data_IF_655360075626
#
_entry.id   IF_655360075626
#
_cell.length_a   1.000
_cell.length_b   1.000
_cell.length_c   1.000
_cell.angle_alpha   90.00
_cell.angle_beta   90.00
_cell.angle_gamma   90.00
#
_symmetry.space_group_name_H-M   'P 1'
#
loop_
_entity.id
_entity.type
_entity.pdbx_description
1 polymer ?
#
# COMPACT_ATOMS: atom_id res chain seq x y z
N UNK A 1 27.03 -21.21 -10.55
CA UNK A 1 25.39 -20.51 -10.69
C UNK A 1 25.10 -19.77 -9.56
N UNK A 2 24.58 -18.19 -10.32
CA UNK A 2 24.71 -16.99 -10.12
C UNK A 2 23.32 -16.71 -9.46
N UNK A 3 23.61 -16.62 -8.10
CA UNK A 3 22.47 -16.48 -6.75
C UNK A 3 21.44 -15.64 -7.71
N UNK A 4 20.29 -15.65 -7.79
CA UNK A 4 19.31 -14.61 -8.91
C UNK A 4 18.93 -13.92 -7.87
N UNK A 5 19.04 -12.97 -8.11
CA UNK A 5 19.21 -11.84 -7.79
C UNK A 5 17.52 -11.45 -7.01
N UNK A 6 17.38 -11.97 -5.47
CA UNK A 6 15.88 -12.03 -5.03
C UNK A 6 15.43 -10.47 -5.16
N UNK A 7 14.75 -9.88 -6.27
CA UNK A 7 14.10 -8.45 -6.22
C UNK A 7 12.87 -8.85 -5.92
N UNK A 8 12.55 -8.72 -4.41
CA UNK A 8 10.68 -8.71 -4.58
C UNK A 8 10.56 -7.42 -4.98
N UNK A 9 9.33 -7.30 -6.19
CA UNK A 9 8.53 -6.22 -6.25
C UNK A 9 7.62 -6.57 -5.63
N UNK A 10 6.60 -5.11 -5.95
CA UNK A 10 5.48 -4.90 -4.37
C UNK A 10 4.54 -5.56 -5.56
N UNK A 11 3.02 -6.16 -5.32
CA UNK A 11 1.96 -6.11 -5.92
C UNK A 11 1.09 -4.90 -5.80
N UNK A 12 1.69 -4.39 -6.46
CA UNK A 12 0.75 -2.54 -6.44
C UNK A 12 -1.31 -3.17 -6.13
N UNK A 13 -2.19 -3.77 -6.70
CA UNK A 13 -3.01 -4.42 -6.63
C UNK A 13 -3.50 -5.20 -5.57
N UNK A 14 -2.90 -6.02 -4.53
CA UNK A 14 -2.86 -6.54 -4.06
C UNK A 14 -3.05 -5.40 -2.58
N UNK A 15 -1.77 -4.90 -2.83
CA UNK A 15 -1.54 -3.94 -1.79
C UNK A 15 -2.14 -2.54 -1.48
N UNK A 16 -3.20 -2.16 -2.67
CA UNK A 16 -3.72 -1.26 -2.81
C UNK A 16 -5.23 -1.99 -2.07
N UNK A 17 -5.67 -3.00 -2.04
CA UNK A 17 -6.19 -3.58 -1.45
C UNK A 17 -6.42 -3.98 0.21
N UNK A 18 -5.10 -4.20 0.85
CA UNK A 18 -4.62 -4.71 1.89
C UNK A 18 -5.12 -2.54 2.19
N UNK A 19 -4.48 -1.93 1.85
CA UNK A 19 -4.81 -0.20 2.08
C UNK A 19 -5.84 -0.01 2.40
N UNK A 20 -6.81 -0.42 1.63
CA UNK A 20 -8.47 -0.01 1.50
C UNK A 20 -8.85 -0.62 2.57
N UNK A 21 -8.96 -2.02 2.84
CA UNK A 21 -9.51 -3.08 4.27
C UNK A 21 -9.05 -2.04 5.29
N UNK A 22 -7.73 -1.56 5.47
CA UNK A 22 -7.42 -1.16 6.96
C UNK A 22 -8.19 0.32 6.87
N UNK A 23 -8.22 1.23 6.52
CA UNK A 23 -9.24 2.51 5.84
C UNK A 23 -10.38 2.08 6.69
N UNK A 24 -10.50 1.18 5.80
CA UNK A 24 -12.44 0.42 6.14
C UNK A 24 -12.30 0.39 7.59
N UNK A 25 -11.24 -0.88 8.58
CA UNK A 25 -11.42 -1.35 9.52
C UNK A 25 -10.98 0.12 10.71
N UNK A 26 -10.65 1.05 10.50
CA UNK A 26 -9.98 2.47 11.26
C UNK A 26 -11.78 3.10 11.16
N UNK A 27 -12.03 2.91 10.11
CA UNK A 27 -13.53 4.24 10.75
C UNK A 27 -13.22 5.43 9.84
N UNK A 28 -11.76 5.76 8.99
CA UNK A 28 -11.74 6.63 9.26
C UNK A 28 -12.59 7.28 7.55
N UNK A 29 -13.25 8.28 7.11
CA UNK A 29 -13.26 8.75 5.43
C UNK A 29 -11.76 9.10 4.82
N UNK A 30 -12.48 8.90 3.81
CA UNK A 30 -11.52 9.54 2.97
C UNK A 30 -10.71 10.59 2.86
N UNK A 31 -11.51 11.62 2.95
CA UNK A 31 -11.56 13.09 3.16
C UNK A 31 -10.27 13.20 4.46
N UNK A 32 -11.30 12.56 5.71
CA UNK A 32 -9.91 12.75 6.89
C UNK A 32 -8.79 12.30 6.89
N UNK A 33 -8.63 10.91 5.88
CA UNK A 33 -7.45 10.50 5.60
C UNK A 33 -6.29 11.57 4.80
N UNK A 34 -7.75 11.86 3.81
CA UNK A 34 -6.85 13.00 3.07
C UNK A 34 -6.22 14.21 3.56
N UNK A 35 -6.96 14.59 4.92
CA UNK A 35 -6.65 16.12 5.85
C UNK A 35 -5.39 15.46 6.34
N UNK A 36 -5.40 14.41 7.28
CA UNK A 36 -4.27 13.91 7.81
C UNK A 36 -2.61 13.72 7.10
N UNK A 37 -3.20 13.49 5.83
CA UNK A 37 -1.80 12.89 4.85
C UNK A 37 -1.30 14.39 4.43
N UNK A 38 -2.48 15.76 4.57
CA UNK A 38 -1.73 16.62 4.24
C UNK A 38 -1.71 16.85 2.69
N UNK A 39 -2.29 15.65 1.99
CA UNK A 39 -2.40 15.84 0.75
C UNK A 39 -3.49 16.88 0.08
N UNK A 40 -3.65 17.71 -1.07
CA UNK A 40 -4.39 18.49 -1.30
C UNK A 40 -5.77 18.11 -2.20
N UNK A 41 -5.56 16.74 -2.33
CA UNK A 41 -7.12 16.45 -2.99
C UNK A 41 -6.83 14.80 -2.92
N UNK A 42 -8.10 14.46 -2.43
CA UNK A 42 -8.34 12.72 -2.29
C UNK A 42 -7.80 11.48 -3.16
N UNK A 43 -7.08 11.82 -4.37
CA UNK A 43 -7.03 11.71 -5.93
C UNK A 43 -5.61 10.59 -5.47
N UNK A 44 -4.68 10.81 -4.37
CA UNK A 44 -3.51 9.67 -4.61
C UNK A 44 -3.75 8.69 -3.92
N UNK A 45 -5.18 8.44 -2.87
CA UNK A 45 -5.48 7.20 -2.00
C UNK A 45 -6.76 7.25 -3.11
N UNK A 46 -7.08 7.06 -3.58
CA UNK A 46 -8.24 6.32 -4.49
C UNK A 46 -7.10 6.04 -5.68
N UNK A 47 -5.87 6.14 -6.02
CA UNK A 47 -5.20 5.87 -7.20
C UNK A 47 -4.48 4.55 -6.07
N UNK A 48 -4.06 4.87 -5.12
CA UNK A 48 -3.34 3.57 -4.18
C UNK A 48 -4.31 2.42 -3.87
N UNK A 49 -5.79 2.69 -3.40
CA UNK A 49 -6.98 1.62 -3.01
C UNK A 49 -6.93 0.44 -4.35
N UNK A 50 -6.70 1.66 -5.73
CA UNK A 50 -7.18 0.72 -6.98
C UNK A 50 -5.10 0.22 -7.56
N UNK A 51 -4.35 0.22 -6.66
CA UNK A 51 -3.35 0.09 -7.14
C UNK A 51 -2.64 0.40 -8.30
N UNK A 52 -2.97 1.70 -8.76
CA UNK A 52 -2.88 2.23 -9.95
C UNK A 52 -0.79 2.75 -9.73
N UNK A 53 -0.80 3.34 -8.76
CA UNK A 53 0.52 3.82 -8.33
C UNK A 53 0.84 3.32 -6.30
N UNK A 54 1.34 3.23 -6.07
CA UNK A 54 2.05 3.21 -4.32
C UNK A 54 2.32 4.39 -4.11
N UNK A 55 1.79 4.48 -2.35
CA UNK A 55 1.89 5.47 -1.67
C UNK A 55 3.21 5.70 -1.88
N UNK A 56 4.57 6.43 -1.97
CA UNK A 56 5.56 6.91 -1.32
C UNK A 56 5.69 6.35 0.36
N UNK A 57 6.87 6.32 0.43
CA UNK A 57 7.39 6.13 1.87
C UNK A 57 7.12 6.80 3.00
N UNK A 58 7.28 8.13 2.66
CA UNK A 58 6.24 9.00 3.56
C UNK A 58 5.35 8.79 3.83
N UNK A 59 4.28 8.64 3.05
CA UNK A 59 2.69 8.24 3.06
C UNK A 59 2.85 6.75 3.32
N UNK A 60 3.11 6.37 3.28
CA UNK A 60 3.08 5.02 3.53
C UNK A 60 3.73 4.90 5.07
N UNK A 61 4.41 5.40 5.66
CA UNK A 61 4.79 5.63 6.77
C UNK A 61 3.74 6.30 7.72
N UNK A 62 3.28 7.62 7.35
CA UNK A 62 1.85 8.28 7.74
C UNK A 62 0.75 7.33 7.76
N UNK A 63 0.84 6.48 6.72
CA UNK A 63 -0.70 5.82 6.85
C UNK A 63 -0.43 4.57 8.15
N UNK A 64 0.59 4.18 8.21
CA UNK A 64 0.99 3.09 9.02
C UNK A 64 0.88 3.72 10.54
N UNK A 65 1.06 4.91 10.91
CA UNK A 65 1.02 5.96 12.18
C UNK A 65 -0.40 6.25 12.47
N UNK A 66 -1.56 6.45 11.24
CA UNK A 66 -2.84 7.15 11.35
C UNK A 66 -3.47 5.45 11.53
N UNK A 67 -3.45 4.59 10.78
CA UNK A 67 -3.96 3.51 10.38
C UNK A 67 -3.77 2.41 12.30
N UNK A 68 -2.94 2.30 12.57
CA UNK A 68 -2.01 2.01 14.02
C UNK A 68 -1.71 0.27 13.22
N UNK A 69 -1.28 0.32 11.99
CA UNK A 69 -0.66 -1.34 11.30
C UNK A 69 0.37 -0.88 10.77
N UNK A 70 1.31 -2.01 11.22
CA UNK A 70 2.48 -1.84 10.58
C UNK A 70 2.72 -1.80 9.15
N UNK A 71 4.07 -1.46 8.55
CA UNK A 71 3.75 -0.84 7.27
C UNK A 71 4.03 -1.98 6.69
N UNK A 72 4.66 -3.08 6.93
CA UNK A 72 4.35 -4.07 6.49
C UNK A 72 3.11 -5.09 6.09
N UNK A 73 2.69 -5.12 7.15
CA UNK A 73 0.91 -5.10 7.00
C UNK A 73 0.06 -4.61 6.02
N UNK A 74 0.22 -3.04 5.42
CA UNK A 74 -0.12 -2.99 4.05
C UNK A 74 0.30 -3.66 2.98
N UNK A 75 2.07 -3.78 2.87
CA UNK A 75 1.98 -4.81 1.95
C UNK A 75 1.93 -5.79 1.18
N UNK A 76 1.49 -6.19 0.07
CA UNK A 76 1.83 -7.67 -0.54
C UNK A 76 3.50 -7.28 -1.48
N UNK A 77 4.05 -8.90 -1.31
CA UNK A 77 5.23 -8.82 -2.47
C UNK A 77 4.76 -9.84 -3.29
N UNK A 78 5.08 -9.02 -4.57
CA UNK A 78 4.72 -9.42 -6.08
C UNK A 78 5.08 -11.04 -5.97
N UNK A 79 4.71 -11.75 -6.56
CA UNK A 79 5.16 -13.10 -6.84
C UNK A 79 5.63 -12.90 -8.25
N UNK A 80 7.37 -13.32 -7.64
CA UNK A 80 8.03 -13.63 -8.91
C UNK A 80 7.09 -15.48 -9.56
N UNK A 81 6.97 -15.30 -10.66
CA UNK A 81 6.49 -16.59 -11.04
C UNK A 81 6.94 -17.72 -9.98
N UNK A 82 6.16 -18.89 -9.23
CA UNK A 82 5.88 -19.82 -8.94
C UNK A 82 6.65 -20.65 -11.18
N UNK A 83 7.23 -20.48 -11.65
CA UNK A 83 7.51 -21.40 -13.00
C UNK A 83 8.06 -22.25 -11.99
N UNK A 84 7.48 -23.91 -11.56
CA UNK A 84 8.04 -24.58 -12.28
C UNK A 84 6.81 -25.73 -10.94
N UNK A 85 5.63 -25.82 -11.77
CA UNK A 85 4.63 -27.14 -11.90
C UNK A 85 4.31 -27.43 -13.10
#
# INVERSE_FOLDING_TARGET
>A
MAKGNIFTTLDAVLTGQKIHNAIKQSGYSIRELQEMLGLSCPQPIYRWIKGRTLPSIDNLYMLSRILGVPMENLLVPGNQGRDSR
#
